data_IF_863431968711
#
_entry.id   IF_863431968711
#
_cell.length_a   1.000
_cell.length_b   1.000
_cell.length_c   1.000
_cell.angle_alpha   90.00
_cell.angle_beta   90.00
_cell.angle_gamma   90.00
#
_symmetry.space_group_name_H-M   'P 1'
#
loop_
_entity.id
_entity.type
_entity.pdbx_description
1 polymer ?
#
# COMPACT_ATOMS: atom_id res chain seq x y z
N UNK A 1 -33.98 -42.57 -0.90
CA UNK A 1 -33.08 -42.29 -1.22
C UNK A 1 -32.42 -42.74 -2.04
N UNK A 2 -31.55 -41.87 -2.44
CA UNK A 2 -30.59 -42.49 -3.87
C UNK A 2 -29.75 -42.91 -3.66
N UNK A 3 -28.75 -44.00 -4.28
CA UNK A 3 -27.83 -45.32 -4.10
C UNK A 3 -26.89 -44.88 -4.04
N UNK A 4 -25.63 -44.20 -3.17
CA UNK A 4 -24.53 -43.64 -3.63
C UNK A 4 -23.65 -44.21 -4.73
N UNK A 5 -23.48 -45.14 -5.06
CA UNK A 5 -22.76 -45.80 -6.09
C UNK A 5 -23.34 -45.75 -7.32
N UNK A 6 -25.06 -45.77 -7.36
CA UNK A 6 -25.79 -45.43 -9.06
C UNK A 6 -25.37 -44.18 -9.08
N UNK A 7 -25.53 -43.12 -8.10
CA UNK A 7 -25.27 -41.72 -8.70
C UNK A 7 -24.16 -41.24 -8.69
N UNK A 8 -23.12 -41.53 -8.21
CA UNK A 8 -22.15 -41.49 -8.73
C UNK A 8 -21.46 -42.20 -10.26
N UNK A 9 -22.07 -43.24 -10.30
CA UNK A 9 -22.22 -43.87 -11.98
C UNK A 9 -22.50 -42.91 -12.70
N UNK A 10 -23.90 -42.28 -12.32
CA UNK A 10 -24.62 -41.08 -13.37
C UNK A 10 -23.81 -40.21 -13.20
N UNK A 11 -23.16 -39.45 -12.50
CA UNK A 11 -22.27 -38.33 -12.77
C UNK A 11 -20.76 -38.54 -13.36
N UNK A 12 -20.79 -39.87 -13.68
CA UNK A 12 -19.58 -40.17 -14.89
C UNK A 12 -20.04 -40.38 -15.99
N UNK A 13 -21.08 -40.82 -16.03
CA UNK A 13 -21.79 -40.84 -17.26
C UNK A 13 -22.11 -39.23 -18.58
N UNK A 14 -22.70 -38.30 -17.43
CA UNK A 14 -23.03 -37.45 -17.55
C UNK A 14 -21.41 -36.65 -17.87
N UNK A 15 -20.39 -37.12 -17.40
CA UNK A 15 -19.06 -36.24 -17.22
C UNK A 15 -19.10 -35.60 -16.40
N UNK A 16 -19.92 -35.49 -15.24
CA UNK A 16 -19.66 -34.30 -14.32
C UNK A 16 -18.30 -34.73 -13.57
N UNK A 17 -17.85 -36.29 -13.30
CA UNK A 17 -16.92 -36.93 -12.57
C UNK A 17 -15.54 -37.58 -14.20
N UNK A 18 -14.97 -36.92 -14.03
CA UNK A 18 -14.08 -37.38 -15.13
C UNK A 18 -12.34 -38.46 -14.34
N UNK A 19 -12.06 -39.28 -15.20
CA UNK A 19 -10.87 -40.56 -15.14
C UNK A 19 -9.63 -39.08 -14.16
N UNK A 20 -8.73 -39.52 -12.98
CA UNK A 20 -7.83 -38.71 -12.77
C UNK A 20 -7.17 -38.45 -13.40
N UNK A 21 -6.20 -37.69 -13.75
CA UNK A 21 -4.99 -37.76 -14.56
C UNK A 21 -4.02 -38.69 -13.99
N UNK A 22 -3.06 -39.23 -14.47
CA UNK A 22 -1.69 -40.06 -14.11
C UNK A 22 -1.16 -38.57 -13.24
N UNK A 23 -0.61 -37.62 -14.37
CA UNK A 23 -0.06 -36.72 -13.36
C UNK A 23 -0.89 -35.30 -13.77
N UNK A 24 -0.58 -33.91 -12.73
CA UNK A 24 -0.78 -32.78 -14.07
C UNK A 24 0.09 -31.89 -12.74
N UNK A 25 0.34 -30.39 -13.72
CA UNK A 25 1.18 -29.57 -12.84
C UNK A 25 -0.15 -28.10 -13.52
N UNK A 26 0.30 -27.25 -11.79
CA UNK A 26 -0.56 -26.36 -12.33
C UNK A 26 0.14 -24.72 -11.97
N UNK A 27 0.21 -24.65 -13.40
CA UNK A 27 1.11 -23.69 -13.82
C UNK A 27 0.26 -21.95 -13.47
N UNK A 28 0.85 -21.56 -12.85
CA UNK A 28 0.35 -19.66 -12.49
C UNK A 28 1.11 -18.80 -13.00
N UNK A 29 1.46 -18.45 -14.35
CA UNK A 29 2.17 -18.04 -14.78
C UNK A 29 1.94 -16.15 -15.06
N UNK A 30 1.55 -16.08 -14.83
CA UNK A 30 0.86 -14.18 -14.48
C UNK A 30 0.33 -14.17 -13.01
N UNK A 31 0.47 -14.84 -12.32
CA UNK A 31 0.40 -14.36 -10.57
C UNK A 31 0.67 -13.16 -10.34
N UNK A 32 -0.28 -11.86 -9.85
CA UNK A 32 0.16 -10.36 -9.62
C UNK A 32 1.38 -10.24 -8.39
N UNK A 33 1.96 -9.35 -8.19
CA UNK A 33 3.19 -9.34 -7.60
C UNK A 33 2.90 -9.59 -6.15
N UNK A 34 2.01 -8.64 -5.75
CA UNK A 34 1.15 -8.80 -4.26
C UNK A 34 0.46 -9.72 -4.10
N UNK A 35 0.45 -11.30 -4.62
CA UNK A 35 -0.13 -12.14 -4.08
C UNK A 35 1.05 -13.41 -4.12
N UNK A 36 1.85 -13.26 -5.27
CA UNK A 36 2.86 -14.14 -4.92
C UNK A 36 4.44 -13.86 -4.69
N UNK A 37 4.80 -12.44 -4.91
CA UNK A 37 5.96 -11.96 -4.04
C UNK A 37 6.50 -11.29 -3.32
N UNK A 38 5.40 -10.37 -3.08
CA UNK A 38 4.97 -9.49 -1.93
C UNK A 38 4.53 -9.72 -0.62
N UNK A 39 5.35 -9.82 0.06
CA UNK A 39 4.84 -9.91 1.71
C UNK A 39 4.48 -8.94 2.63
N UNK A 40 3.02 -8.46 2.69
CA UNK A 40 3.35 -7.21 3.16
C UNK A 40 1.44 -7.32 4.10
N UNK A 41 1.16 -6.07 4.61
CA UNK A 41 -0.02 -5.90 5.15
C UNK A 41 -1.55 -6.20 4.14
N UNK A 42 -2.17 -6.87 4.20
CA UNK A 42 -3.54 -6.64 3.87
C UNK A 42 -4.82 -6.29 4.71
N UNK A 43 -5.41 -4.89 4.06
CA UNK A 43 -6.75 -4.60 4.82
C UNK A 43 -8.22 -5.33 4.57
N UNK A 44 -9.13 -5.05 5.48
CA UNK A 44 -10.50 -5.67 5.04
C UNK A 44 -11.26 -4.25 4.83
N UNK A 45 -12.47 -4.05 4.44
CA UNK A 45 -12.48 -2.98 4.51
C UNK A 45 -14.16 -3.22 3.84
N UNK A 46 -15.60 -2.28 4.64
CA UNK A 46 -16.68 -2.85 3.92
C UNK A 46 -17.15 -1.86 2.62
N UNK A 47 -17.60 -2.23 1.23
CA UNK A 47 -17.45 -1.83 0.54
C UNK A 47 -18.37 -0.42 0.55
N UNK A 48 -19.69 -0.66 1.53
CA UNK A 48 -20.82 0.45 2.02
C UNK A 48 -20.26 1.97 2.18
N UNK A 49 -19.07 1.81 2.44
CA UNK A 49 -18.54 2.79 2.71
C UNK A 49 -17.56 3.89 1.97
N UNK A 50 -17.30 4.42 0.95
CA UNK A 50 -16.74 5.65 -0.46
C UNK A 50 -15.62 6.06 0.26
N UNK A 51 -15.68 6.37 1.67
CA UNK A 51 -14.34 7.10 2.07
C UNK A 51 -13.68 5.93 2.91
N UNK A 52 -14.10 4.95 3.27
CA UNK A 52 -13.32 3.72 4.33
C UNK A 52 -12.41 2.96 3.21
N UNK A 53 -13.26 2.32 2.03
CA UNK A 53 -12.40 2.01 0.89
C UNK A 53 -11.15 2.67 0.40
N UNK A 54 -11.99 4.34 0.50
CA UNK A 54 -10.61 4.91 -0.36
C UNK A 54 -9.67 4.50 0.30
N UNK A 55 -9.68 5.11 1.69
CA UNK A 55 -8.50 5.22 2.95
C UNK A 55 -7.75 4.16 2.65
N UNK A 56 -8.30 3.11 2.98
CA UNK A 56 -7.37 1.57 2.56
C UNK A 56 -7.14 1.15 1.20
N UNK A 57 -7.37 1.74 0.02
CA UNK A 57 -6.95 1.58 -1.04
C UNK A 57 -5.89 2.08 -1.14
N UNK A 58 -6.05 3.61 -0.91
CA UNK A 58 -4.71 4.27 -1.14
C UNK A 58 -3.99 4.45 0.32
N UNK A 59 -4.04 3.47 1.25
CA UNK A 59 -2.80 3.33 2.14
C UNK A 59 -2.10 2.02 1.57
N UNK A 60 -2.03 1.71 0.19
CA UNK A 60 -0.18 1.14 -0.77
C UNK A 60 0.72 2.33 -0.09
N UNK A 61 0.54 3.56 0.28
CA UNK A 61 1.66 4.68 0.81
C UNK A 61 1.26 5.53 1.31
N UNK A 62 1.81 5.14 2.64
CA UNK A 62 2.11 5.63 4.05
C UNK A 62 3.31 6.22 4.35
N UNK A 63 2.83 7.29 4.97
CA UNK A 63 4.02 8.53 5.72
C UNK A 63 4.37 7.37 6.55
N UNK A 64 5.91 7.69 6.53
CA UNK A 64 6.26 7.18 8.50
C UNK A 64 6.81 7.87 9.36
N UNK A 65 6.86 9.41 8.84
CA UNK A 65 6.86 10.46 9.95
C UNK A 65 5.18 10.51 10.81
N UNK A 66 4.53 10.60 9.48
CA UNK A 66 2.69 10.53 10.21
C UNK A 66 2.63 9.67 11.49
N UNK A 67 3.75 8.31 11.36
CA UNK A 67 3.00 7.14 11.54
C UNK A 67 3.97 7.50 13.12
N UNK A 68 5.22 7.37 13.38
CA UNK A 68 6.18 8.06 14.40
C UNK A 68 5.52 9.32 15.04
N UNK A 69 5.17 10.43 14.65
CA UNK A 69 4.93 11.41 15.16
C UNK A 69 3.57 11.28 15.94
N UNK A 70 2.91 10.90 15.03
CA UNK A 70 1.49 10.41 15.37
C UNK A 70 1.26 9.65 16.79
N UNK A 71 1.94 8.73 17.14
CA UNK A 71 1.85 7.84 17.70
C UNK A 71 2.79 7.54 19.05
N UNK A 72 2.12 5.98 19.91
CA UNK A 72 3.01 6.35 21.22
C UNK A 72 4.87 5.52 20.97
N UNK A 73 4.63 5.49 19.80
CA UNK A 73 6.46 4.93 19.52
C UNK A 73 7.26 6.33 20.06
N UNK A 74 7.07 7.44 20.25
CA UNK A 74 7.30 8.40 20.66
C UNK A 74 6.58 9.26 21.95
N UNK A 75 7.06 8.91 23.01
CA UNK A 75 6.06 9.13 24.27
C UNK A 75 5.80 10.29 24.19
N UNK A 76 4.32 10.74 24.27
CA UNK A 76 3.58 11.62 24.49
C UNK A 76 3.36 12.67 25.86
N UNK A 77 4.58 12.85 26.30
CA UNK A 77 5.18 13.24 27.54
C UNK A 77 6.10 14.37 27.75
N UNK A 78 5.67 15.10 28.41
CA UNK A 78 7.28 16.67 28.53
C UNK A 78 7.25 17.17 27.38
N UNK A 79 8.17 17.46 26.90
CA UNK A 79 8.31 17.96 25.81
C UNK A 79 8.24 17.63 24.14
N UNK A 80 7.54 16.11 24.44
CA UNK A 80 7.48 15.73 23.28
C UNK A 80 5.62 15.51 23.22
N UNK A 81 5.13 16.26 23.85
CA UNK A 81 3.74 16.35 23.67
C UNK A 81 3.42 17.00 22.45
N UNK A 82 2.14 16.40 21.62
CA UNK A 82 1.36 17.06 20.82
C UNK A 82 0.68 17.88 20.97
N UNK A 83 0.51 18.85 20.05
CA UNK A 83 -0.40 20.38 20.06
C UNK A 83 -0.43 20.64 19.50
N UNK A 84 -1.71 21.72 19.39
CA UNK A 84 -2.24 22.53 17.62
C UNK A 84 -0.83 22.78 16.54
N UNK A 85 0.01 23.34 17.03
CA UNK A 85 1.38 23.05 16.43
C UNK A 85 2.08 22.62 16.46
N UNK A 86 2.97 21.94 15.31
CA UNK A 86 4.01 20.97 15.13
C UNK A 86 4.67 21.49 16.17
N UNK A 87 4.97 20.54 17.38
CA UNK A 87 6.10 20.64 17.89
C UNK A 87 7.86 20.13 17.71
N UNK A 88 8.59 20.91 17.50
CA UNK A 88 10.08 20.82 16.76
C UNK A 88 10.54 19.87 17.35
N UNK A 89 10.67 19.36 18.97
CA UNK A 89 11.65 18.73 19.39
C UNK A 89 11.03 17.44 18.92
N UNK A 90 9.58 16.91 19.34
CA UNK A 90 9.14 15.62 18.55
C UNK A 90 9.33 15.38 17.30
N UNK A 91 9.14 16.62 15.85
CA UNK A 91 9.36 16.10 14.75
C UNK A 91 11.07 16.04 14.21
N UNK A 92 12.13 16.71 15.21
CA UNK A 92 13.42 16.29 15.38
C UNK A 92 13.28 14.52 15.63
N UNK A 93 13.11 14.09 16.83
CA UNK A 93 12.83 12.72 16.81
C UNK A 93 12.29 12.13 16.27
N UNK A 94 11.15 12.33 15.40
CA UNK A 94 10.74 11.88 14.38
C UNK A 94 11.33 11.59 12.98
N UNK A 95 12.30 12.68 13.17
CA UNK A 95 13.83 12.50 12.01
C UNK A 95 14.55 11.63 11.96
N UNK A 96 15.06 11.58 13.25
CA UNK A 96 16.22 10.64 14.13
C UNK A 96 15.91 9.28 13.47
N UNK A 97 14.57 9.47 14.00
CA UNK A 97 13.67 7.56 14.25
C UNK A 97 13.85 7.26 12.58
N UNK A 98 13.57 7.88 11.84
CA UNK A 98 13.61 7.84 10.23
C UNK A 98 14.38 7.52 10.03
N UNK A 99 15.61 8.28 10.09
CA UNK A 99 17.08 7.88 9.71
C UNK A 99 17.64 6.26 10.25
N UNK A 100 17.16 6.30 11.62
CA UNK A 100 17.74 4.36 12.28
C UNK A 100 16.91 3.90 11.45
N UNK A 101 15.79 3.82 10.64
CA UNK A 101 15.15 2.95 10.19
C UNK A 101 15.79 2.60 9.06
N UNK A 102 15.79 3.70 8.27
CA UNK A 102 16.31 3.93 6.62
C UNK A 102 18.49 3.18 7.13
N UNK A 103 18.90 3.73 7.98
CA UNK A 103 20.28 2.94 8.50
C UNK A 103 20.41 1.19 8.92
N UNK A 104 18.88 1.18 9.39
CA UNK A 104 18.76 -0.72 9.30
C UNK A 104 18.32 -1.22 8.21
N UNK A 105 17.43 -0.45 7.36
CA UNK A 105 17.17 -1.40 6.02
C UNK A 105 17.85 -0.80 4.95
N UNK A 106 18.33 -0.17 4.74
CA UNK A 106 19.55 0.31 3.37
C UNK A 106 20.29 1.06 3.60
N UNK A 107 21.53 0.26 4.55
CA UNK A 107 22.65 1.21 5.32
C UNK A 107 23.66 2.06 3.97
N UNK A 108 24.15 2.54 4.74
CA UNK A 108 25.31 3.59 3.85
C UNK A 108 26.38 2.64 4.38
N UNK A 109 27.58 2.91 3.80
CA UNK A 109 28.84 2.54 3.55
C UNK A 109 29.45 3.38 4.86
N UNK A 110 29.51 3.26 6.03
CA UNK A 110 30.68 4.03 6.92
C UNK A 110 29.89 5.10 7.66
N UNK A 111 28.65 5.68 7.12
CA UNK A 111 28.01 6.90 7.11
C UNK A 111 26.32 6.21 7.88
N UNK A 112 25.76 7.36 8.04
CA UNK A 112 23.96 7.72 8.38
C UNK A 112 23.49 8.33 8.01
N UNK A 113 22.32 7.95 7.18
CA UNK A 113 21.55 9.08 7.00
C UNK A 113 20.93 10.36 7.63
N UNK A 114 21.77 9.88 8.81
CA UNK A 114 21.70 11.56 9.91
C UNK A 114 22.77 12.51 9.46
N UNK A 115 23.84 12.13 8.30
CA UNK A 115 24.69 12.79 8.10
C UNK A 115 24.92 13.41 6.88
N UNK A 116 23.99 13.32 6.23
CA UNK A 116 23.66 13.66 4.78
C UNK A 116 23.34 15.08 4.57
N UNK A 117 23.41 15.71 3.58
CA UNK A 117 23.64 17.19 3.02
C UNK A 117 22.81 17.33 1.82
N UNK A 118 23.07 16.44 1.27
CA UNK A 118 22.89 16.09 0.15
C UNK A 118 22.74 14.85 -0.86
N UNK A 119 21.68 14.66 -1.95
CA UNK A 119 22.01 13.30 -2.76
C UNK A 119 22.65 13.77 -4.04
N UNK A 120 23.04 12.75 -4.96
CA UNK A 120 23.83 12.86 -6.22
C UNK A 120 23.21 11.75 -6.98
N UNK A 121 22.77 11.78 -7.83
CA UNK A 121 22.96 10.37 -9.28
C UNK A 121 24.10 10.95 -9.82
N UNK A 122 25.08 9.58 -10.14
CA UNK A 122 26.24 9.80 -10.57
C UNK A 122 26.30 9.13 -11.66
N UNK A 123 26.61 8.73 -13.15
CA UNK A 123 26.68 7.60 -13.70
C UNK A 123 25.63 6.44 -13.39
N UNK A 124 24.62 6.45 -12.88
CA UNK A 124 23.20 5.73 -12.81
C UNK A 124 23.75 4.94 -11.07
N UNK A 125 24.37 5.47 -10.36
CA UNK A 125 24.88 5.16 -9.27
C UNK A 125 24.20 6.39 -8.02
N UNK A 126 23.42 5.79 -7.20
CA UNK A 126 23.04 6.70 -5.85
C UNK A 126 23.97 7.01 -4.68
N UNK A 127 24.62 8.46 -4.67
CA UNK A 127 25.66 9.14 -4.24
C UNK A 127 24.95 10.02 -3.27
N UNK A 128 25.54 9.60 -1.98
CA UNK A 128 25.12 11.18 -0.81
C UNK A 128 26.12 11.88 -0.36
N UNK A 129 26.21 13.19 -0.29
CA UNK A 129 27.39 13.54 0.34
C UNK A 129 27.17 14.74 1.70
N UNK A 130 27.84 14.40 2.40
CA UNK A 130 27.18 14.46 3.89
C UNK A 130 28.18 15.80 4.07
N UNK A 131 27.55 16.12 5.34
CA UNK A 131 27.52 17.13 6.41
C UNK A 131 29.19 17.66 6.55
N UNK A 132 30.60 16.57 6.38
CA UNK A 132 31.82 17.23 6.72
C UNK A 132 32.23 16.57 5.38
N UNK A 133 31.58 16.77 4.40
CA UNK A 133 32.06 16.79 2.31
C UNK A 133 32.29 15.13 2.30
N UNK A 134 32.64 14.51 3.40
CA UNK A 134 32.52 13.12 2.66
C UNK A 134 31.08 12.59 1.88
N UNK A 135 31.65 11.55 1.17
CA UNK A 135 30.25 11.13 0.46
C UNK A 135 30.20 9.69 0.82
N UNK A 136 28.76 8.94 0.86
CA UNK A 136 28.93 7.66 1.14
C UNK A 136 27.51 7.28 0.11
N UNK A 137 27.60 5.52 0.07
CA UNK A 137 27.09 5.00 -1.19
C UNK A 137 26.32 4.20 -0.13
N UNK A 138 25.07 3.30 -1.06
CA UNK A 138 24.36 2.55 -0.12
C UNK A 138 25.61 0.98 -0.07
N UNK A 139 25.03 0.19 1.11
CA UNK A 139 26.26 -0.93 1.28
C UNK A 139 25.36 -2.00 -0.03
N UNK A 140 24.82 -2.26 -0.40
CA UNK A 140 23.92 -2.91 -1.05
C UNK A 140 23.57 -1.83 -1.94
N UNK A 141 23.76 -1.79 -3.42
CA UNK A 141 23.60 -0.90 -4.78
C UNK A 141 22.37 -1.41 -5.34
N UNK A 142 22.19 -2.34 -5.35
CA UNK A 142 20.83 -2.93 -5.61
C UNK A 142 19.45 -2.23 -5.49
N UNK A 143 19.26 -2.08 -3.98
CA UNK A 143 18.51 -1.58 -3.35
C UNK A 143 18.09 -0.11 -4.00
N UNK A 144 18.60 0.70 -4.47
CA UNK A 144 18.97 1.97 -5.54
C UNK A 144 17.76 1.55 -6.79
N UNK A 145 16.69 2.08 -6.67
CA UNK A 145 15.72 1.52 -7.87
C UNK A 145 15.34 2.51 -8.95
N UNK A 146 15.39 3.94 -7.76
CA UNK A 146 15.21 5.09 -8.76
C UNK A 146 14.89 6.48 -8.66
N UNK A 147 14.75 7.55 -9.05
CA UNK A 147 14.35 8.94 -8.64
C UNK A 147 12.79 8.93 -9.23
N UNK A 148 12.09 10.02 -8.78
CA UNK A 148 11.05 10.57 -8.96
C UNK A 148 11.26 11.45 -9.54
N UNK A 149 10.59 12.30 -10.71
CA UNK A 149 10.34 13.42 -11.08
C UNK A 149 10.69 14.81 -10.48
N UNK A 150 10.06 14.58 -8.85
CA UNK A 150 10.33 15.54 -8.11
C UNK A 150 12.47 15.25 -7.50
N UNK A 151 12.55 14.42 -8.01
CA UNK A 151 14.06 13.63 -7.65
C UNK A 151 13.92 12.63 -5.64
N UNK A 152 12.99 12.44 -5.38
CA UNK A 152 13.09 11.68 -4.34
C UNK A 152 13.70 10.22 -4.80
N UNK A 153 14.51 9.76 -3.52
CA UNK A 153 14.98 8.33 -4.10
C UNK A 153 14.09 7.40 -4.12
N UNK A 154 13.88 6.48 -4.56
CA UNK A 154 12.94 5.19 -4.53
C UNK A 154 14.30 4.24 -4.39
N UNK A 155 13.90 3.31 -2.91
CA UNK A 155 15.07 2.28 -2.58
C UNK A 155 13.87 0.89 -2.42
N UNK A 156 14.52 -0.21 -2.66
CA UNK A 156 13.96 -1.55 -2.32
C UNK A 156 14.58 -2.34 -0.93
N UNK A 157 13.80 -2.73 -0.07
CA UNK A 157 14.28 -3.80 0.68
C UNK A 157 13.18 -4.86 1.21
N UNK A 158 13.01 -5.95 0.86
CA UNK A 158 12.89 -7.49 0.35
C UNK A 158 11.14 -7.43 0.21
N UNK A 159 11.51 -6.77 -1.29
CA UNK A 159 10.47 -6.18 -2.35
C UNK A 159 9.45 -5.23 -2.16
N UNK A 160 9.42 -4.72 -0.90
CA UNK A 160 8.60 -3.32 -0.51
C UNK A 160 9.97 -1.94 -1.02
N UNK A 161 8.96 -1.00 -1.56
CA UNK A 161 9.54 -0.11 -1.79
C UNK A 161 9.39 1.03 -0.83
N UNK A 162 10.44 1.80 -0.67
CA UNK A 162 10.99 2.96 0.19
C UNK A 162 11.58 4.08 -0.81
N UNK A 163 10.25 5.46 -0.54
CA UNK A 163 10.38 6.49 -0.86
C UNK A 163 11.02 7.62 -0.06
N UNK A 164 12.18 8.15 -0.38
CA UNK A 164 12.65 9.06 0.87
C UNK A 164 12.38 10.43 -0.32
N UNK A 165 11.57 11.46 1.00
CA UNK A 165 11.25 12.36 -0.06
C UNK A 165 12.19 13.21 0.94
N UNK A 166 13.18 14.36 0.03
CA UNK A 166 14.15 15.25 0.29
C UNK A 166 13.77 16.73 0.10
N UNK A 167 13.40 17.39 0.79
CA UNK A 167 12.84 18.95 0.92
C UNK A 167 14.04 19.96 1.93
N UNK A 168 14.96 20.39 1.50
CA UNK A 168 16.24 21.10 2.56
C UNK A 168 15.04 22.10 3.08
N UNK A 169 14.74 22.89 2.17
CA UNK A 169 13.61 23.99 2.46
C UNK A 169 12.71 23.71 4.02
N UNK A 170 12.07 22.91 3.81
CA UNK A 170 10.64 22.13 4.69
C UNK A 170 11.05 21.18 5.32
N UNK A 171 12.22 20.59 5.48
CA UNK A 171 12.67 19.56 6.43
C UNK A 171 13.37 21.10 7.67
N UNK A 172 13.10 20.09 9.00
CA UNK A 172 13.27 20.83 10.58
C UNK A 172 14.22 19.49 10.44
N UNK A 173 14.35 18.52 9.95
CA UNK A 173 15.93 17.74 10.33
C UNK A 173 16.98 18.21 9.75
N UNK A 174 18.44 18.25 9.65
CA UNK A 174 19.44 18.86 9.06
C UNK A 174 20.01 17.68 7.94
N UNK A 175 19.41 16.58 8.08
CA UNK A 175 19.38 15.78 6.99
C UNK A 175 18.78 15.43 5.37
N UNK A 176 18.24 17.29 4.95
CA UNK A 176 16.98 17.56 4.60
C UNK A 176 15.85 16.57 4.33
N UNK A 177 15.85 15.06 4.95
CA UNK A 177 14.60 14.39 4.66
C UNK A 177 13.44 15.24 5.28
N UNK A 178 12.30 14.91 4.41
CA UNK A 178 11.22 15.48 5.07
C UNK A 178 10.26 14.64 5.19
N UNK A 179 10.43 13.83 4.46
CA UNK A 179 9.60 12.25 4.71
C UNK A 179 10.09 11.24 4.41
N UNK A 180 9.68 10.02 5.12
CA UNK A 180 10.02 8.57 4.49
C UNK A 180 9.08 7.94 3.92
N UNK A 181 8.13 7.77 2.86
CA UNK A 181 7.00 6.92 2.21
C UNK A 181 7.31 5.58 1.96
N UNK A 182 6.67 4.67 2.71
CA UNK A 182 6.71 3.30 2.51
C UNK A 182 5.25 2.71 2.10
N UNK A 183 5.56 1.65 1.09
CA UNK A 183 4.96 0.86 0.56
C UNK A 183 4.57 -0.47 1.67
N UNK A 184 3.15 0.26 2.07
CA UNK A 184 2.38 -0.53 3.09
C UNK A 184 1.30 -1.32 3.22
N UNK A 185 -0.37 -1.02 3.15
CA UNK A 185 -1.11 -1.80 2.50
C UNK A 185 -0.96 -2.52 0.99
N UNK A 186 -0.66 -3.42 0.85
CA UNK A 186 -0.28 -4.28 -0.79
C UNK A 186 -1.39 -4.61 -1.02
N UNK A 187 -2.31 -5.42 -0.44
CA UNK A 187 -3.56 -5.89 -0.67
C UNK A 187 -5.00 -5.36 0.15
N UNK A 188 -6.02 -4.85 -0.27
CA UNK A 188 -7.57 -4.49 0.28
C UNK A 188 -8.34 -5.60 -0.35
N UNK A 189 -9.28 -6.06 0.90
CA UNK A 189 -10.37 -7.44 0.58
C UNK A 189 -11.03 -6.14 0.73
N UNK A 190 -11.98 -5.65 -0.28
CA UNK A 190 -13.52 -5.19 -0.37
C UNK A 190 -14.60 -5.89 0.20
N UNK A 191 -14.88 -5.67 0.61
CA UNK A 191 -16.21 -6.61 1.72
C UNK A 191 -17.32 -6.48 1.62
N UNK A 192 -17.98 -7.56 0.94
CA UNK A 192 -19.20 -7.67 0.61
C UNK A 192 -20.31 -8.85 1.48
N UNK A 193 -19.50 -8.91 2.94
CA UNK A 193 -20.11 -10.19 3.79
C UNK A 193 -20.03 -9.59 5.01
N UNK A 194 -19.31 -9.57 6.08
CA UNK A 194 -19.74 -9.54 7.37
C UNK A 194 -19.23 -8.39 7.93
N UNK A 195 -18.63 -7.14 6.86
CA UNK A 195 -18.15 -5.66 7.55
C UNK A 195 -19.19 -4.96 6.73
N UNK A 196 -19.97 -5.61 5.47
CA UNK A 196 -20.96 -5.05 4.71
C UNK A 196 -22.22 -5.65 5.29
N UNK A 197 -22.69 -4.76 5.71
CA UNK A 197 -24.82 -4.66 5.67
C UNK A 197 -25.34 -4.36 5.05
N UNK A 198 -26.16 -5.05 4.01
CA UNK A 198 -26.87 -4.44 2.94
C UNK A 198 -28.28 -4.95 3.54
N UNK A 199 -29.27 -4.39 3.98
CA UNK A 199 -30.44 -5.14 4.62
C UNK A 199 -31.36 -4.69 3.63
N UNK A 200 -31.33 -3.80 2.44
CA UNK A 200 -32.37 -3.48 1.57
C UNK A 200 -31.59 -3.31 -0.31
N UNK A 201 -32.77 -3.51 -0.71
CA UNK A 201 -32.08 -3.25 -2.11
C UNK A 201 -31.40 -2.14 -2.75
N UNK A 202 -31.21 -1.24 -2.14
CA UNK A 202 -31.01 0.00 -2.33
C UNK A 202 -29.40 -0.07 -1.86
N UNK A 203 -29.47 -0.18 -0.69
CA UNK A 203 -27.81 -0.46 -0.24
C UNK A 203 -27.42 -1.30 -1.07
N UNK A 204 -27.42 -2.37 -1.43
CA UNK A 204 -26.85 -3.61 -2.11
C UNK A 204 -26.77 -2.86 -3.71
N UNK A 205 -27.31 -1.88 -4.41
CA UNK A 205 -27.01 -1.18 -5.35
C UNK A 205 -26.04 -0.28 -5.14
N UNK A 206 -26.36 -0.04 -4.34
CA UNK A 206 -24.61 1.32 -3.53
C UNK A 206 -23.79 0.58 -3.63
N UNK A 207 -23.63 -0.61 -2.64
CA UNK A 207 -22.10 -1.33 -2.41
C UNK A 207 -21.92 -1.90 -3.94
N UNK A 208 -22.70 -2.22 -4.82
CA UNK A 208 -22.26 -2.60 -6.12
C UNK A 208 -21.62 -1.55 -6.96
N UNK A 209 -21.99 -0.23 -6.87
CA UNK A 209 -22.30 1.11 -7.70
C UNK A 209 -20.28 1.33 -6.97
N UNK A 210 -20.32 1.39 -5.72
CA UNK A 210 -19.19 1.97 -5.09
C UNK A 210 -18.19 0.94 -5.67
N UNK A 211 -18.25 -0.36 -6.26
CA UNK A 211 -17.51 -1.43 -6.44
C UNK A 211 -16.77 -0.80 -7.84
N UNK A 212 -18.20 -0.65 -8.62
CA UNK A 212 -17.85 -0.25 -9.75
C UNK A 212 -16.93 0.76 -10.33
N UNK A 213 -17.28 1.62 -9.55
CA UNK A 213 -16.48 3.14 -9.31
C UNK A 213 -15.28 2.45 -9.13
N UNK A 214 -14.88 1.94 -7.95
CA UNK A 214 -13.74 1.36 -7.26
C UNK A 214 -12.87 0.90 -8.71
N UNK A 215 -13.46 -0.04 -9.68
CA UNK A 215 -12.70 -0.79 -10.27
C UNK A 215 -12.37 0.02 -11.62
N UNK A 216 -13.68 0.90 -12.24
CA UNK A 216 -13.20 1.90 -13.06
C UNK A 216 -12.44 3.49 -12.57
N UNK A 217 -11.96 3.29 -11.70
CA UNK A 217 -10.85 4.15 -11.17
C UNK A 217 -11.60 5.48 -10.67
N UNK A 218 -13.01 5.52 -10.57
CA UNK A 218 -13.91 6.62 -11.20
C UNK A 218 -14.13 6.86 -9.10
N UNK A 219 -14.01 6.20 -8.54
CA UNK A 219 -14.49 6.45 -6.65
C UNK A 219 -14.18 7.84 -6.45
N UNK A 220 -15.09 8.36 -5.45
CA UNK A 220 -14.59 9.55 -4.78
C UNK A 220 -15.79 10.08 -3.44
N UNK A 221 -15.27 10.53 -3.08
CA UNK A 221 -16.28 11.07 -1.93
C UNK A 221 -15.68 12.03 -0.86
N UNK A 222 -16.59 13.25 -0.98
CA UNK A 222 -16.42 14.61 -0.39
C UNK A 222 -16.92 14.38 0.82
N UNK A 223 -16.23 15.15 1.79
CA UNK A 223 -16.36 15.36 2.78
C UNK A 223 -15.70 16.80 3.78
N UNK A 224 -16.76 16.95 4.89
CA UNK A 224 -16.26 18.75 5.33
C UNK A 224 -15.25 18.21 6.57
N UNK A 225 -13.88 19.07 6.55
CA UNK A 225 -13.12 18.75 7.22
C UNK A 225 -12.06 20.06 7.81
N UNK A 226 -12.56 20.68 8.89
CA UNK A 226 -12.23 22.18 9.47
C UNK A 226 -13.13 23.47 8.68
N UNK A 227 -13.82 22.61 8.18
CA UNK A 227 -15.06 23.91 7.77
C UNK A 227 -14.73 23.83 6.00
N UNK A 228 -13.41 23.32 5.55
CA UNK A 228 -13.05 23.08 4.64
C UNK A 228 -14.08 21.84 3.71
N UNK A 229 -14.29 22.04 2.52
CA UNK A 229 -14.87 20.59 1.78
C UNK A 229 -13.69 19.87 0.93
N UNK A 230 -13.60 18.99 1.35
CA UNK A 230 -12.63 18.24 0.60
C UNK A 230 -13.23 17.04 0.13
N UNK A 231 -12.54 16.40 -1.39
CA UNK A 231 -13.05 15.96 -1.98
C UNK A 231 -11.71 14.60 -2.46
N UNK A 232 -12.17 13.51 -2.03
CA UNK A 232 -10.93 12.03 -2.11
C UNK A 232 -11.29 11.29 -2.90
N UNK A 233 -10.43 10.90 -3.94
CA UNK A 233 -10.01 10.13 -4.99
C UNK A 233 -9.31 9.02 -4.80
N UNK A 234 -9.28 8.19 -5.82
CA UNK A 234 -8.08 7.01 -5.64
C UNK A 234 -6.71 7.81 -6.15
N UNK A 235 -6.26 7.84 -5.36
CA UNK A 235 -4.51 7.56 -5.67
C UNK A 235 -3.64 7.80 -7.11
N UNK A 236 -3.11 8.66 -7.81
CA UNK A 236 -2.35 8.13 -9.23
C UNK A 236 -0.98 7.56 -8.80
N UNK A 237 -0.54 6.46 -9.60
CA UNK A 237 0.39 6.12 -9.86
C UNK A 237 1.21 6.53 -9.89
N UNK A 238 2.58 6.50 -9.32
CA UNK A 238 4.00 7.14 -8.70
C UNK A 238 5.26 6.74 -9.92
N UNK A 239 5.36 7.84 -10.40
CA UNK A 239 6.46 7.68 -12.17
C UNK A 239 8.34 7.83 -11.31
N UNK A 240 8.64 6.80 -11.83
CA UNK A 240 10.20 7.02 -11.54
C UNK A 240 10.78 6.29 -12.71
N UNK A 241 12.29 7.13 -12.76
CA UNK A 241 13.32 7.30 -13.61
C UNK A 241 14.65 6.28 -12.81
N UNK A 242 14.85 4.69 -13.55
CA UNK A 242 15.31 3.97 -13.11
C UNK A 242 17.23 4.51 -13.66
N UNK A 243 18.28 3.67 -12.69
CA UNK A 243 19.41 3.94 -13.35
C UNK A 243 19.56 4.26 -15.07
N UNK A 244 19.14 3.28 -15.49
CA UNK A 244 19.49 3.21 -17.16
C UNK A 244 18.10 4.27 -17.85
N UNK A 245 17.89 5.74 -16.87
CA UNK A 245 17.29 6.09 -17.88
C UNK A 245 15.46 5.76 -17.95
N UNK A 246 14.92 4.57 -18.08
CA UNK A 246 14.06 3.82 -17.88
C UNK A 246 12.94 4.56 -17.30
N UNK A 247 11.68 4.78 -17.60
CA UNK A 247 10.17 5.55 -16.38
C UNK A 247 9.67 4.30 -16.81
N UNK A 248 9.38 4.29 -15.15
CA UNK A 248 8.39 2.87 -14.78
C UNK A 248 7.22 3.45 -13.41
N UNK A 249 5.83 3.06 -13.56
CA UNK A 249 5.24 3.43 -13.09
C UNK A 249 4.85 2.25 -11.48
N UNK A 250 4.73 2.68 -10.06
CA UNK A 250 4.36 2.16 -9.20
C UNK A 250 3.05 2.08 -9.03
N UNK A 251 2.11 1.31 -8.49
CA UNK A 251 0.62 1.72 -8.34
C UNK A 251 0.35 2.23 -7.19
N UNK A 252 -0.44 3.51 -7.07
CA UNK A 252 -0.66 4.23 -6.34
C UNK A 252 -2.06 4.08 -5.31
N UNK A 253 -2.04 2.57 -5.63
CA UNK A 253 -3.61 1.91 -4.83
C UNK A 253 -2.82 0.51 -4.35
N UNK A 254 -3.12 -0.16 -3.39
CA UNK A 254 -3.42 -1.41 -2.91
C UNK A 254 -3.99 -2.40 -4.29
N UNK A 255 -3.53 -3.49 -4.29
CA UNK A 255 -4.21 -4.65 -5.13
C UNK A 255 -5.56 -4.89 -4.59
N UNK A 256 -6.66 -4.66 -5.06
CA UNK A 256 -7.54 -5.22 -4.68
C UNK A 256 -8.87 -6.71 -4.87
N UNK A 257 -9.04 -6.57 -3.96
CA UNK A 257 -9.35 -8.31 -3.69
C UNK A 257 -10.62 -8.15 -3.07
N UNK A 258 -11.73 -9.05 -3.05
CA UNK A 258 -13.13 -9.18 -3.23
C UNK A 258 -13.64 -10.47 -2.58
N UNK A 259 -14.13 -10.02 -0.97
CA UNK A 259 -14.49 -11.27 -0.08
C UNK A 259 -16.70 -10.96 -0.69
N UNK A 260 -16.99 -11.74 -1.26
CA UNK A 260 -18.36 -11.69 -1.63
C UNK A 260 -19.27 -12.88 -0.86
N UNK A 261 -20.54 -12.62 -0.27
CA UNK A 261 -21.53 -12.96 -0.13
C UNK A 261 -21.55 -14.84 -0.85
N UNK A 262 -21.53 -15.58 0.01
CA UNK A 262 -21.59 -17.28 -0.58
C UNK A 262 -22.72 -17.64 -1.00
N UNK A 263 -22.78 -18.25 -2.24
CA UNK A 263 -23.86 -18.94 -3.37
C UNK A 263 -25.20 -19.45 -2.63
N UNK A 264 -24.76 -20.08 -1.62
CA UNK A 264 -25.76 -20.71 -0.40
C UNK A 264 -26.49 -19.71 0.14
N UNK A 265 -26.21 -18.56 0.31
CA UNK A 265 -26.67 -17.48 1.06
C UNK A 265 -28.44 -17.28 0.91
N UNK A 266 -29.03 -17.41 1.26
CA UNK A 266 -30.44 -17.02 0.46
C UNK A 266 -31.18 -15.97 0.76
N UNK A 267 -31.51 -15.04 0.47
CA UNK A 267 -31.37 -12.79 -0.02
C UNK A 267 -32.22 -12.97 -0.04
N UNK A 268 -33.17 -11.83 0.99
CA UNK A 268 -34.58 -11.83 0.17
C UNK A 268 -34.73 -11.47 -1.46
N UNK A 269 -33.89 -10.89 -1.80
CA UNK A 269 -33.54 -10.90 -3.58
C UNK A 269 -34.02 -12.02 -4.03
N UNK A 270 -33.27 -13.14 -3.90
CA UNK A 270 -33.44 -14.20 -4.41
C UNK A 270 -34.90 -15.31 -3.75
N UNK A 271 -35.52 -15.05 -2.69
CA UNK A 271 -36.70 -15.47 -2.19
C UNK A 271 -37.95 -15.03 -3.07
N UNK A 272 -37.33 -13.72 -3.60
CA UNK A 272 -38.72 -13.02 -4.08
C UNK A 272 -38.61 -13.30 -5.56
N UNK A 273 -37.57 -13.55 -6.40
CA UNK A 273 -37.75 -14.09 -7.53
C UNK A 273 -38.32 -15.87 -8.18
N UNK A 274 -38.67 -16.25 -6.92
CA UNK A 274 -39.30 -17.32 -7.26
C UNK A 274 -40.73 -17.44 -7.17
#
# INVERSE_FOLDING_TARGET
RIDPESYKAFLKEIGYIVPNPESFSINVDEVDPEISQIAGPQLVVPITNERFVLNAVNARWGSLFDSLYGTNVIPNKGSMRTSFAHNLQRVNRTAELACDFLDEVAPLKGASYRQIASKVRYKGALIFNLNDGEVATLVNPEQFIGLSDTGNVLLQNNNLHIEIVGDQERSFHKSGIFDVILESAITTIVDFEDSASTVTYDEKIHAYRNYLGLMKRELNTTFTKGGETLTRSLNKDKKYTNSNGKVFSLSGTSLTLVRNVGIHMMTELVINLD
#
